data_IF_626829650214
#
_entry.id   IF_626829650214
#
_cell.length_a   1.000
_cell.length_b   1.000
_cell.length_c   1.000
_cell.angle_alpha   90.00
_cell.angle_beta   90.00
_cell.angle_gamma   90.00
#
_symmetry.space_group_name_H-M   'P 1'
#
loop_
_entity.id
_entity.type
_entity.pdbx_description
1 polymer ?
#
# COMPACT_ATOMS: atom_id res chain seq x y z
N UNK A 1 -10.77 30.04 -6.97
CA UNK A 1 -10.94 28.03 -6.32
C UNK A 1 -11.54 28.21 -5.85
N UNK A 2 -13.04 27.13 -5.50
CA UNK A 2 -13.68 26.71 -4.94
C UNK A 2 -13.07 26.65 -3.64
N UNK A 3 -13.45 27.16 -2.27
CA UNK A 3 -13.01 26.47 -0.72
C UNK A 3 -12.99 25.18 -0.70
N UNK A 4 -13.85 24.57 -1.29
CA UNK A 4 -13.76 23.10 -1.25
C UNK A 4 -12.91 22.43 -1.72
N UNK A 5 -12.14 22.79 -2.57
CA UNK A 5 -10.54 22.23 -3.65
C UNK A 5 -9.41 22.28 -2.65
N UNK A 6 -9.37 23.88 -1.57
CA UNK A 6 -8.17 24.03 -0.93
C UNK A 6 -8.68 23.18 0.29
N UNK A 7 -9.62 23.08 0.82
CA UNK A 7 -9.89 22.07 1.83
C UNK A 7 -8.79 20.35 1.57
N UNK A 8 -9.87 20.39 0.38
CA UNK A 8 -9.46 18.42 -0.07
C UNK A 8 -7.68 18.64 0.18
N UNK A 9 -6.87 19.25 -0.62
CA UNK A 9 -5.78 19.58 -1.07
C UNK A 9 -5.40 19.69 0.72
N UNK A 10 -5.74 20.85 1.33
CA UNK A 10 -4.98 20.62 2.84
C UNK A 10 -4.96 19.20 2.80
N UNK A 11 -6.17 18.26 3.15
CA UNK A 11 -6.42 17.17 3.97
C UNK A 11 -5.21 16.16 3.19
N UNK A 12 -5.24 16.62 1.91
CA UNK A 12 -4.13 15.51 1.01
C UNK A 12 -2.97 15.29 1.34
N UNK A 13 -1.97 17.01 1.91
CA UNK A 13 -1.19 17.11 2.37
C UNK A 13 -0.78 16.68 3.89
N UNK A 14 -2.14 16.87 4.43
CA UNK A 14 -1.43 16.81 5.92
C UNK A 14 -2.06 15.73 7.05
N UNK A 15 -3.09 14.81 6.56
CA UNK A 15 -3.45 13.63 7.23
C UNK A 15 -2.95 12.48 7.13
N UNK A 16 -2.69 11.96 7.94
CA UNK A 16 -2.08 10.83 8.26
C UNK A 16 -2.50 9.69 7.47
N UNK A 17 -1.63 8.70 7.19
CA UNK A 17 -2.15 7.74 5.77
C UNK A 17 -3.12 7.03 6.23
N UNK A 18 -3.78 6.53 7.60
CA UNK A 18 -4.76 5.86 8.17
C UNK A 18 -6.05 6.76 7.87
N UNK A 19 -5.75 7.94 8.28
CA UNK A 19 -6.95 9.06 7.88
C UNK A 19 -7.12 9.70 6.60
N UNK A 20 -6.28 9.74 5.58
CA UNK A 20 -6.29 10.17 4.44
C UNK A 20 -7.66 9.55 3.62
N UNK A 21 -8.01 10.01 2.89
CA UNK A 21 -9.13 9.67 2.15
C UNK A 21 -9.19 8.53 0.92
N UNK A 22 -7.72 9.11 0.07
CA UNK A 22 -7.51 7.94 -0.58
C UNK A 22 -7.79 6.03 -0.21
N UNK A 23 -7.27 6.25 1.35
CA UNK A 23 -7.56 4.84 1.65
C UNK A 23 -8.67 4.53 2.02
N UNK A 24 -10.32 5.09 2.22
CA UNK A 24 -11.43 5.04 2.37
C UNK A 24 -12.06 4.00 1.25
N UNK A 25 -10.92 3.78 0.07
CA UNK A 25 -11.78 2.97 -0.67
C UNK A 25 -10.92 1.32 -0.85
N UNK A 26 -11.41 0.75 -1.31
CA UNK A 26 -10.72 -0.78 -1.79
C UNK A 26 -9.91 -0.88 -3.16
N UNK A 27 -8.44 -1.12 -3.10
CA UNK A 27 -7.95 -1.07 -4.17
C UNK A 27 -8.64 -1.46 -5.70
N UNK A 28 -8.11 -0.45 -6.25
CA UNK A 28 -8.62 -1.00 -7.85
C UNK A 28 -8.18 -2.31 -8.18
N UNK A 29 -9.15 -3.97 -8.66
CA UNK A 29 -8.24 -5.01 -9.02
C UNK A 29 -8.64 -5.62 -10.33
N UNK A 30 -9.52 -3.78 -11.09
CA UNK A 30 -10.02 -4.70 -12.54
C UNK A 30 -9.31 -3.52 -13.88
N UNK A 31 -9.09 -2.84 -13.25
CA UNK A 31 -8.52 -1.81 -14.50
C UNK A 31 -7.92 -0.53 -14.03
N UNK A 32 -7.32 -0.38 -15.41
CA UNK A 32 -5.92 1.15 -14.58
C UNK A 32 -6.91 2.14 -13.91
N UNK A 33 -5.93 2.63 -13.04
CA UNK A 33 -6.04 3.57 -12.23
C UNK A 33 -6.24 5.05 -13.07
N UNK A 34 -7.17 6.22 -13.20
CA UNK A 34 -7.34 7.03 -13.57
C UNK A 34 -6.41 8.44 -12.82
N UNK A 35 -6.71 8.25 -12.07
CA UNK A 35 -5.45 9.59 -10.93
C UNK A 35 -4.52 8.91 -10.21
N UNK A 36 -3.46 9.37 -9.68
CA UNK A 36 -2.50 9.48 -9.03
C UNK A 36 -3.00 9.09 -7.22
N UNK A 37 -2.17 8.42 -6.49
CA UNK A 37 -2.35 8.28 -5.26
C UNK A 37 -1.04 8.77 -4.43
N UNK A 38 -1.20 8.82 -3.59
CA UNK A 38 0.06 9.27 -2.38
C UNK A 38 0.71 8.10 -2.34
N UNK A 39 2.55 7.46 -2.60
CA UNK A 39 3.38 6.73 -2.47
C UNK A 39 2.92 5.95 -1.19
N UNK A 40 2.89 6.50 0.19
CA UNK A 40 2.57 6.22 1.17
C UNK A 40 1.68 5.31 1.71
N UNK A 41 0.68 5.85 1.09
CA UNK A 41 -0.65 5.03 1.14
C UNK A 41 -0.83 4.00 0.06
N UNK A 42 -0.47 3.78 -0.77
CA UNK A 42 -0.04 3.04 -2.08
C UNK A 42 0.76 1.83 -1.28
N UNK A 43 1.71 1.84 -1.11
CA UNK A 43 2.17 1.07 -0.24
C UNK A 43 2.30 0.25 0.77
N UNK A 44 0.89 1.19 1.78
CA UNK A 44 0.65 0.66 2.75
C UNK A 44 0.20 -0.47 2.69
N UNK A 45 -1.10 -0.27 1.23
CA UNK A 45 -2.20 -0.85 1.26
C UNK A 45 -1.74 -2.15 0.78
N UNK A 46 -0.22 -2.24 0.16
CA UNK A 46 0.21 -3.10 -0.71
C UNK A 46 0.69 -4.31 0.69
N UNK A 47 1.28 -3.30 1.23
CA UNK A 47 1.90 -4.29 2.13
C UNK A 47 1.17 -4.89 3.22
N UNK A 48 0.26 -4.49 3.27
CA UNK A 48 -1.20 -4.85 4.39
C UNK A 48 -1.85 -6.21 3.63
N UNK A 49 -1.65 -6.02 2.40
CA UNK A 49 -2.43 -6.92 1.52
C UNK A 49 -1.62 -8.61 1.99
N UNK A 50 -0.23 -8.34 1.95
CA UNK A 50 1.11 -9.09 2.05
C UNK A 50 1.13 -9.77 3.14
N UNK A 51 0.43 -9.36 4.09
CA UNK A 51 0.56 -10.40 5.52
C UNK A 51 -0.79 -11.45 5.45
N UNK A 52 -1.48 -11.67 4.32
CA UNK A 52 -2.08 -12.37 3.46
C UNK A 52 -1.40 -13.63 3.40
N UNK A 53 -0.15 -13.47 2.50
CA UNK A 53 0.89 -14.78 2.31
C UNK A 53 1.11 -15.64 3.28
N UNK A 54 0.96 -15.44 4.48
CA UNK A 54 1.38 -15.90 5.93
C UNK A 54 3.27 -15.78 5.77
N UNK A 55 3.88 -16.52 6.76
CA UNK A 55 4.75 -16.28 6.99
C UNK A 55 6.05 -17.22 6.17
N UNK A 56 6.57 -17.27 5.36
CA UNK A 56 7.52 -17.61 4.31
C UNK A 56 8.72 -18.92 5.47
N UNK A 57 9.11 -18.65 6.17
CA UNK A 57 10.09 -19.67 6.90
C UNK A 57 9.02 -20.45 7.65
N UNK A 58 7.55 -20.41 7.49
CA UNK A 58 6.89 -21.68 8.41
C UNK A 58 6.47 -22.00 7.39
N UNK A 59 6.74 -21.72 6.49
CA UNK A 59 6.21 -23.00 4.98
C UNK A 59 6.87 -24.13 4.85
N UNK A 60 6.82 -25.32 5.33
CA UNK A 60 7.39 -26.20 5.20
C UNK A 60 6.76 -27.24 3.80
N UNK A 61 5.96 -26.63 3.01
CA UNK A 61 5.49 -28.03 2.03
C UNK A 61 6.73 -27.70 0.79
N UNK A 62 7.20 -26.25 0.95
CA UNK A 62 7.76 -25.96 -0.06
C UNK A 62 9.31 -26.44 -0.34
N UNK A 63 10.07 -26.61 -1.33
CA UNK A 63 11.49 -26.96 -1.69
C UNK A 63 12.40 -25.82 -1.94
N UNK A 64 11.81 -24.15 -2.44
CA UNK A 64 12.41 -22.75 -2.37
C UNK A 64 12.71 -22.49 -1.51
N UNK A 65 13.92 -21.34 -1.53
CA UNK A 65 14.63 -21.10 -0.61
C UNK A 65 13.60 -19.69 0.33
N UNK A 66 13.36 -19.74 1.75
CA UNK A 66 12.99 -18.75 2.19
C UNK A 66 13.69 -17.75 3.08
N UNK A 67 15.08 -17.89 3.44
CA UNK A 67 16.56 -16.65 3.68
C UNK A 67 17.34 -16.78 2.98
N UNK A 68 17.52 -15.66 2.82
CA UNK A 68 19.08 -15.44 2.12
C UNK A 68 20.26 -14.49 2.65
N UNK A 69 21.45 -14.54 2.93
CA UNK A 69 22.31 -13.66 3.92
C UNK A 69 22.23 -12.51 2.67
N UNK A 70 22.43 -11.37 3.66
CA UNK A 70 22.90 -9.89 2.40
C UNK A 70 24.11 -9.88 1.79
N UNK A 71 25.29 -10.67 2.17
CA UNK A 71 26.26 -10.87 1.26
C UNK A 71 26.02 -11.62 0.21
N UNK A 72 25.14 -12.24 -0.29
CA UNK A 72 24.81 -12.75 -2.00
C UNK A 72 24.53 -11.71 -2.37
N UNK A 73 25.39 -12.32 -4.03
CA UNK A 73 25.17 -10.88 -5.12
C UNK A 73 24.74 -11.71 -6.00
#
# INVERSE_FOLDING_TARGET
>A
MDKKQVTDLRSELLDSRFGAKSISTIAESKRFPLHEMRDDVAFQIINDELYLDGNARQNLATFCQTWDDENVH
#
